data_IF_243836639437
#
_entry.id   IF_243836639437
#
_cell.length_a   1.000
_cell.length_b   1.000
_cell.length_c   1.000
_cell.angle_alpha   90.00
_cell.angle_beta   90.00
_cell.angle_gamma   90.00
#
_symmetry.space_group_name_H-M   'P 1'
#
loop_
_entity.id
_entity.type
_entity.pdbx_description
1 polymer ?
#
# COMPACT_ATOMS: atom_id res chain seq x y z
N UNK A 1 19.27 14.40 0.06
CA UNK A 1 19.44 13.48 -1.10
C UNK A 1 18.40 13.79 -2.02
N UNK A 2 17.27 14.83 -1.66
CA UNK A 2 16.23 14.76 -2.36
C UNK A 2 17.26 16.07 -3.26
N UNK A 3 17.56 17.00 -2.72
CA UNK A 3 18.80 18.00 -4.02
C UNK A 3 19.31 17.10 -4.76
N UNK A 4 20.17 15.99 -3.96
CA UNK A 4 21.01 15.39 -5.15
C UNK A 4 20.27 14.33 -6.00
N UNK A 5 19.16 14.06 -5.84
CA UNK A 5 18.47 12.42 -6.54
C UNK A 5 17.54 13.74 -7.70
N UNK A 6 17.14 14.97 -7.78
CA UNK A 6 16.14 15.82 -8.71
C UNK A 6 14.72 15.38 -8.19
N UNK A 7 13.70 15.88 -8.07
CA UNK A 7 12.49 16.15 -8.26
C UNK A 7 12.07 15.04 -8.94
N UNK A 8 12.78 15.13 -10.28
CA UNK A 8 11.98 13.90 -10.75
C UNK A 8 12.14 12.43 -10.31
N UNK A 9 13.16 12.02 -9.90
CA UNK A 9 13.85 10.65 -9.16
C UNK A 9 12.86 10.39 -7.99
N UNK A 10 12.86 11.81 -7.39
CA UNK A 10 11.45 11.33 -6.23
C UNK A 10 10.43 11.38 -6.56
N UNK A 11 9.67 11.62 -7.30
CA UNK A 11 8.35 11.70 -8.07
C UNK A 11 8.24 9.73 -8.67
N UNK A 12 9.28 9.52 -9.63
CA UNK A 12 9.42 8.53 -10.06
C UNK A 12 9.54 6.88 -9.20
N UNK A 13 10.01 7.58 -8.14
CA UNK A 13 10.19 6.20 -6.81
C UNK A 13 9.10 6.08 -6.14
N UNK A 14 8.02 7.09 -5.86
CA UNK A 14 7.28 7.65 -5.20
C UNK A 14 6.10 6.87 -5.68
N UNK A 15 6.13 6.99 -7.19
CA UNK A 15 4.90 6.42 -8.05
C UNK A 15 4.98 4.78 -7.89
N UNK A 16 6.12 4.17 -7.94
CA UNK A 16 6.77 3.07 -8.38
C UNK A 16 6.55 2.33 -6.98
N UNK A 17 7.05 2.43 -5.29
CA UNK A 17 6.38 2.56 -4.22
C UNK A 17 4.88 2.41 -4.17
N UNK A 18 3.99 3.43 -4.50
CA UNK A 18 2.61 3.64 -4.13
C UNK A 18 2.22 2.10 -5.20
N UNK A 19 2.69 1.87 -6.53
CA UNK A 19 2.08 0.81 -7.44
C UNK A 19 2.54 -0.83 -6.59
N UNK A 20 3.49 -0.91 -6.04
CA UNK A 20 3.68 -1.79 -5.48
C UNK A 20 2.44 -2.50 -4.48
N UNK A 21 1.96 -1.59 -3.73
CA UNK A 21 1.16 -1.55 -2.08
C UNK A 21 -0.28 -1.89 -3.41
N UNK A 22 -0.86 -0.89 -3.98
CA UNK A 22 -2.32 -1.06 -5.07
C UNK A 22 -1.58 -1.91 -6.14
N UNK A 23 -1.35 -2.48 -6.65
CA UNK A 23 -1.20 -3.70 -7.44
C UNK A 23 -1.30 -4.80 -6.55
N UNK A 24 -0.63 -5.36 -5.54
CA UNK A 24 -1.27 -6.43 -4.23
C UNK A 24 -2.82 -5.73 -3.80
N UNK A 25 -2.99 -4.83 -3.79
CA UNK A 25 -4.83 -4.71 -3.18
C UNK A 25 -5.12 -4.83 -4.21
N UNK A 26 -5.32 -4.23 -5.63
CA UNK A 26 -6.32 -4.89 -6.91
C UNK A 26 -5.92 -6.08 -7.11
N UNK A 27 -5.09 -6.77 -7.22
CA UNK A 27 -4.82 -7.90 -7.18
C UNK A 27 -6.01 -9.04 -6.63
N UNK A 28 -6.20 -8.87 -5.24
CA UNK A 28 -7.03 -9.46 -4.02
C UNK A 28 -8.12 -8.75 -3.69
N UNK A 29 -9.07 -8.14 -4.58
CA UNK A 29 -9.94 -7.54 -4.18
C UNK A 29 -11.20 -8.10 -3.22
N UNK A 30 -11.31 -9.56 -3.21
CA UNK A 30 -11.83 -10.13 -1.98
C UNK A 30 -11.63 -10.13 -0.90
N UNK A 31 -10.04 -9.57 -0.32
CA UNK A 31 -9.72 -9.90 0.95
C UNK A 31 -8.94 -8.22 0.98
N UNK A 32 -8.63 -7.04 0.34
CA UNK A 32 -7.73 -5.98 0.02
C UNK A 32 -9.19 -5.30 -0.18
N UNK A 33 -9.86 -4.17 0.74
CA UNK A 33 -11.06 -3.49 0.35
C UNK A 33 -10.68 -1.80 -0.23
N UNK A 34 -9.85 -1.20 -1.48
CA UNK A 34 -9.60 -0.11 -1.27
C UNK A 34 -11.00 0.73 -1.52
N UNK A 35 -11.43 1.80 -0.82
CA UNK A 35 -12.34 2.30 -0.63
C UNK A 35 -12.50 3.67 -1.68
N UNK A 36 -11.13 4.01 -2.32
CA UNK A 36 -11.09 5.07 -3.11
C UNK A 36 -11.02 4.58 -4.52
N UNK A 37 -11.52 5.18 -5.39
CA UNK A 37 -11.61 4.89 -6.64
C UNK A 37 -9.98 5.45 -7.12
N UNK A 38 -9.79 4.58 -8.51
CA UNK A 38 -8.54 4.44 -8.68
C UNK A 38 -7.82 5.62 -9.50
N UNK A 39 -8.95 6.76 -9.64
CA UNK A 39 -8.24 7.64 -10.07
C UNK A 39 -8.31 8.98 -9.26
N UNK A 40 -8.65 8.55 -7.83
CA UNK A 40 -8.37 9.46 -6.89
C UNK A 40 -7.11 9.20 -5.49
N UNK A 41 -6.38 7.88 -6.03
CA UNK A 41 -5.70 6.92 -4.94
C UNK A 41 -4.49 7.73 -4.81
N UNK A 42 -4.24 8.14 -3.71
CA UNK A 42 -2.63 8.96 -3.38
C UNK A 42 -1.74 8.27 -3.11
N UNK A 43 -0.83 8.63 -3.68
CA UNK A 43 0.73 8.31 -4.15
C UNK A 43 1.18 8.25 -2.32
N UNK A 44 1.09 8.53 -1.73
CA UNK A 44 1.40 9.19 -0.75
C UNK A 44 1.21 8.33 0.36
N UNK A 45 -0.53 8.07 0.83
CA UNK A 45 -1.25 7.44 2.17
C UNK A 45 -2.54 6.92 1.61
N UNK A 46 -1.73 5.18 1.56
CA UNK A 46 -2.71 4.38 0.87
C UNK A 46 -3.71 3.90 1.97
N UNK A 47 -4.82 4.00 1.59
CA UNK A 47 -6.17 3.38 2.79
C UNK A 47 -6.31 2.16 2.33
N UNK A 48 -6.75 0.93 2.93
CA UNK A 48 -7.35 0.12 2.16
C UNK A 48 -8.17 -0.80 3.89
N UNK A 49 -9.13 -2.13 3.61
CA UNK A 49 -9.60 -2.52 4.71
C UNK A 49 -9.68 -3.79 4.57
N UNK A 50 -9.72 -4.94 5.34
CA UNK A 50 -9.89 -6.33 5.71
C UNK A 50 -11.38 -7.02 4.94
N UNK A 51 -11.44 -7.78 4.81
CA UNK A 51 -12.73 -8.27 4.23
C UNK A 51 -13.63 -8.49 5.54
N UNK A 52 -13.33 -8.88 6.75
CA UNK A 52 -14.21 -9.60 7.95
C UNK A 52 -14.19 -8.27 8.43
N UNK A 53 -15.71 -7.47 9.51
CA UNK A 53 -16.02 -6.90 10.51
C UNK A 53 -15.23 -7.70 11.75
N UNK A 54 -15.01 -8.72 11.92
CA UNK A 54 -13.93 -8.71 12.99
C UNK A 54 -12.91 -8.42 13.04
N UNK A 55 -12.14 -8.69 11.57
CA UNK A 55 -10.71 -7.97 11.49
C UNK A 55 -10.69 -6.37 11.37
N UNK A 56 -11.63 -5.87 10.73
CA UNK A 56 -11.94 -4.34 10.57
C UNK A 56 -12.44 -3.67 11.93
N UNK A 57 -13.19 -4.43 12.55
CA UNK A 57 -12.96 -4.02 14.36
C UNK A 57 -11.98 -4.15 15.15
N UNK A 58 -11.08 -4.68 14.82
CA UNK A 58 -9.96 -5.12 15.69
C UNK A 58 -8.81 -4.02 15.70
N UNK A 59 -8.81 -3.86 13.77
CA UNK A 59 -7.66 -2.59 13.46
C UNK A 59 -8.09 -1.43 13.24
N UNK A 60 -9.30 -1.39 12.50
CA UNK A 60 -9.97 -0.11 11.44
C UNK A 60 -9.70 -1.19 10.40
N UNK A 61 -9.54 0.16 9.85
CA UNK A 61 -8.78 0.34 8.15
C UNK A 61 -7.39 0.86 8.14
N UNK A 62 -6.45 0.00 7.69
CA UNK A 62 -5.02 -0.12 7.67
C UNK A 62 -4.97 1.36 6.03
N UNK A 63 -3.57 1.97 7.24
CA UNK A 63 -2.91 2.99 5.98
C UNK A 63 -1.80 3.12 5.87
N UNK A 64 -1.41 2.57 4.69
CA UNK A 64 -0.10 2.94 4.83
C UNK A 64 0.48 4.12 4.09
N UNK A 65 1.67 4.76 4.65
CA UNK A 65 2.10 5.54 4.41
C UNK A 65 3.59 5.76 3.87
N UNK A 66 3.96 5.94 2.76
CA UNK A 66 4.92 6.14 1.14
C UNK A 66 5.65 7.69 1.43
N UNK A 67 5.50 7.80 2.87
CA UNK A 67 6.59 9.64 1.96
C UNK A 67 8.01 9.39 1.91
N UNK A 68 8.70 10.33 1.26
CA UNK A 68 9.74 10.28 0.28
C UNK A 68 10.69 9.72 1.18
N UNK A 69 10.90 9.73 2.50
CA UNK A 69 11.93 8.61 2.92
C UNK A 69 11.72 7.49 3.25
N UNK A 70 10.32 6.47 2.92
CA UNK A 70 10.29 5.40 2.84
C UNK A 70 10.94 4.40 1.28
N UNK A 71 11.49 3.58 1.56
CA UNK A 71 12.53 3.45 0.82
C UNK A 71 11.71 2.21 -0.35
N UNK A 72 12.04 1.72 -1.57
CA UNK A 72 11.35 0.51 -2.41
C UNK A 72 11.13 -0.59 -1.61
N UNK A 73 13.05 -0.90 -0.88
CA UNK A 73 12.55 -2.52 -0.18
C UNK A 73 11.47 -2.41 1.12
N UNK A 74 11.55 -1.08 1.72
CA UNK A 74 10.35 -0.79 2.70
C UNK A 74 9.06 -0.99 2.42
N UNK A 75 8.82 -0.91 1.27
CA UNK A 75 7.67 -0.76 0.31
C UNK A 75 7.12 -2.42 0.23
N UNK A 76 8.06 -2.75 -0.29
CA UNK A 76 8.25 -4.68 -0.69
C UNK A 76 8.12 -5.70 0.21
N UNK A 77 9.11 -4.70 1.85
CA UNK A 77 8.89 -5.61 2.82
C UNK A 77 7.40 -5.51 3.25
N UNK A 78 6.39 -4.22 2.97
CA UNK A 78 4.60 -4.55 3.41
C UNK A 78 3.93 -5.01 2.75
N UNK A 79 4.25 -5.11 0.93
CA UNK A 79 3.94 -6.41 0.40
C UNK A 79 4.19 -7.23 0.25
N UNK A 80 5.18 -7.72 0.98
CA UNK A 80 5.56 -9.53 1.10
C UNK A 80 4.73 -9.58 2.58
N UNK A 81 4.27 -8.80 3.66
CA UNK A 81 3.53 -9.13 4.90
C UNK A 81 2.38 -9.05 4.57
N UNK A 82 1.91 -8.11 3.71
CA UNK A 82 0.81 -8.14 3.13
C UNK A 82 0.22 -9.61 2.33
N UNK A 83 0.87 -10.26 1.20
CA UNK A 83 0.72 -11.42 0.61
C UNK A 83 1.19 -12.27 1.70
N UNK A 84 1.80 -12.48 3.08
CA UNK A 84 1.93 -13.78 3.73
C UNK A 84 0.42 -13.86 4.78
N UNK A 85 0.24 -12.55 5.23
CA UNK A 85 -1.09 -12.33 5.91
C UNK A 85 -2.44 -12.70 5.03
N UNK A 86 -2.10 -12.24 3.90
CA UNK A 86 -3.37 -13.38 2.98
C UNK A 86 -3.25 -14.30 2.91
N UNK A 87 -2.60 -14.98 2.72
CA UNK A 87 -2.21 -16.56 2.61
C UNK A 87 -2.57 -17.23 4.20
N UNK A 88 -2.69 -16.50 5.07
CA UNK A 88 -2.52 -17.25 6.51
C UNK A 88 -4.28 -17.20 6.46
N UNK A 89 -5.00 -15.88 5.90
CA UNK A 89 -6.08 -15.40 6.39
C UNK A 89 -7.32 -15.65 5.46
N UNK A 90 -6.97 -16.34 4.38
CA UNK A 90 -7.32 -16.53 2.55
C UNK A 90 -8.64 -17.51 3.21
N UNK A 91 -9.01 -18.35 4.25
CA UNK A 91 -9.93 -19.23 4.67
C UNK A 91 -11.90 -18.90 4.93
#
# INVERSE_FOLDING_TARGET
>A
WVESLGLEKVEELREERAKLVYDTIDSHPEFFKGPVDKQYRSRMNIVFNLPTKELEAHVGGIRVSLYNAMTIEGAQAVVQFMLSFYEQNRQ
#
